data_IF_866377215146
#
_entry.id   IF_866377215146
#
_cell.length_a   1.000
_cell.length_b   1.000
_cell.length_c   1.000
_cell.angle_alpha   90.00
_cell.angle_beta   90.00
_cell.angle_gamma   90.00
#
_symmetry.space_group_name_H-M   'P 1'
#
loop_
_entity.id
_entity.type
_entity.pdbx_description
1 polymer ?
#
# COMPACT_ATOMS: atom_id res chain seq x y z
N UNK A 1 46.25 -17.47 13.24
CA UNK A 1 46.72 -17.00 12.11
C UNK A 1 45.46 -17.28 11.16
N UNK A 2 45.16 -16.38 10.54
CA UNK A 2 43.73 -16.08 9.42
C UNK A 2 42.55 -15.57 10.29
N UNK A 3 42.47 -14.30 10.67
CA UNK A 3 42.25 -13.14 10.12
C UNK A 3 41.05 -13.03 9.15
N UNK A 4 40.14 -11.96 9.88
CA UNK A 4 38.98 -11.49 8.41
C UNK A 4 38.14 -11.64 7.80
N UNK A 5 36.83 -11.91 8.39
CA UNK A 5 36.08 -11.72 7.30
C UNK A 5 34.72 -10.62 7.55
N UNK A 6 35.03 -9.51 7.16
CA UNK A 6 34.08 -7.92 7.70
C UNK A 6 32.70 -8.47 7.88
N UNK A 7 32.04 -8.05 8.65
CA UNK A 7 30.58 -6.90 8.64
C UNK A 7 30.35 -6.51 7.09
N UNK A 8 29.36 -7.15 7.11
CA UNK A 8 27.64 -6.95 5.68
C UNK A 8 26.74 -6.88 6.67
N UNK A 9 26.39 -7.80 7.48
CA UNK A 9 25.21 -7.94 8.37
C UNK A 9 24.31 -6.12 8.42
N UNK A 10 25.07 -5.07 8.47
CA UNK A 10 24.23 -3.82 9.45
C UNK A 10 23.73 -3.12 8.28
N UNK A 11 23.28 -3.69 6.94
CA UNK A 11 22.87 -2.62 5.66
C UNK A 11 21.66 -3.30 4.83
N UNK A 12 21.06 -3.97 5.19
CA UNK A 12 20.14 -4.74 4.49
C UNK A 12 18.58 -4.51 5.04
N UNK A 13 18.33 -3.64 5.95
CA UNK A 13 17.57 -3.44 6.96
C UNK A 13 16.38 -1.92 6.39
N UNK A 14 16.81 -1.09 5.63
CA UNK A 14 16.30 -0.11 5.03
C UNK A 14 15.85 -0.02 3.99
N UNK A 15 15.77 -1.05 3.45
CA UNK A 15 14.44 -1.26 1.85
C UNK A 15 13.79 -2.36 1.62
N UNK A 16 14.12 -3.32 2.64
CA UNK A 16 13.09 -4.34 3.08
C UNK A 16 11.35 -3.98 3.41
N UNK A 17 11.20 -3.16 3.93
CA UNK A 17 10.08 -1.78 3.89
C UNK A 17 9.18 -1.49 3.36
N UNK A 18 9.78 -1.43 1.95
CA UNK A 18 9.65 -1.11 1.35
C UNK A 18 9.00 -1.61 -0.11
N UNK A 19 9.11 -3.07 -0.19
CA UNK A 19 8.89 -3.51 -0.72
C UNK A 19 7.65 -4.16 -1.70
N UNK A 20 7.13 -4.62 -2.80
CA UNK A 20 6.17 -5.37 -2.64
C UNK A 20 6.08 -6.52 -2.40
N UNK A 21 4.85 -7.15 -1.56
CA UNK A 21 4.86 -8.59 -1.12
C UNK A 21 3.68 -9.14 -1.23
N UNK A 22 3.87 -9.91 -2.92
CA UNK A 22 2.22 -10.51 -3.43
C UNK A 22 2.31 -11.78 -2.64
N UNK A 23 0.93 -12.56 -3.12
CA UNK A 23 0.98 -13.41 -2.26
C UNK A 23 -0.19 -14.47 -3.28
N UNK A 24 -0.37 -15.90 -4.10
CA UNK A 24 -1.33 -16.49 -5.03
C UNK A 24 -2.44 -17.38 -4.32
N UNK A 25 -3.69 -16.81 -5.01
CA UNK A 25 -5.16 -17.78 -4.80
C UNK A 25 -5.67 -17.84 -5.72
N UNK A 26 -6.92 -18.57 -5.68
CA UNK A 26 -8.10 -18.05 -6.45
C UNK A 26 -8.89 -17.49 -6.65
N UNK A 27 -9.83 -17.01 -7.45
CA UNK A 27 -10.39 -15.38 -7.54
C UNK A 27 -11.11 -15.09 -6.49
N UNK A 28 -11.80 -15.96 -5.85
CA UNK A 28 -12.33 -15.15 -4.90
C UNK A 28 -11.95 -15.00 -3.62
N UNK A 29 -10.84 -15.94 -3.49
CA UNK A 29 -9.46 -16.23 -2.28
C UNK A 29 -8.97 -14.86 -2.14
N UNK A 30 -8.58 -14.53 -3.24
CA UNK A 30 -7.71 -13.38 -3.55
C UNK A 30 -8.09 -11.88 -3.69
N UNK A 31 -9.65 -11.81 -4.06
CA UNK A 31 -10.60 -10.80 -3.51
C UNK A 31 -10.94 -10.57 -1.68
N UNK A 32 -10.71 -11.54 -1.31
CA UNK A 32 -11.55 -11.69 0.21
C UNK A 32 -10.49 -11.50 0.67
N UNK A 33 -8.94 -11.82 0.58
CA UNK A 33 -7.51 -11.94 1.30
C UNK A 33 -7.26 -13.18 2.19
N UNK A 34 -7.94 -14.46 1.68
CA UNK A 34 -7.91 -15.14 2.34
C UNK A 34 -7.18 -16.62 1.65
N UNK A 35 -7.70 -17.47 2.40
CA UNK A 35 -6.84 -19.16 1.94
C UNK A 35 -5.69 -19.03 0.69
N UNK A 36 -4.73 -18.38 1.33
CA UNK A 36 -3.49 -18.19 0.38
C UNK A 36 -2.54 -19.46 -0.22
N UNK A 37 -2.52 -20.00 -1.16
CA UNK A 37 -1.88 -20.82 -1.84
C UNK A 37 -0.35 -20.81 -0.75
N UNK A 38 -0.33 -22.03 -0.43
CA UNK A 38 1.62 -22.56 0.22
C UNK A 38 1.96 -23.11 -0.93
N UNK A 39 2.98 -22.40 -1.33
CA UNK A 39 4.12 -23.28 -2.70
C UNK A 39 5.39 -23.22 -1.98
N UNK A 40 5.74 -24.66 -2.26
CA UNK A 40 7.59 -24.90 -1.33
C UNK A 40 7.40 -24.39 -0.19
N UNK A 41 6.69 -24.39 0.85
CA UNK A 41 6.51 -24.22 2.11
C UNK A 41 6.01 -22.66 2.51
N UNK A 42 5.98 -22.07 1.21
CA UNK A 42 6.31 -19.97 1.16
C UNK A 42 4.75 -19.71 0.92
N UNK A 43 4.40 -18.96 1.31
CA UNK A 43 2.64 -18.29 1.36
C UNK A 43 2.96 -16.71 0.58
N UNK A 44 3.94 -16.34 0.87
CA UNK A 44 4.30 -14.95 0.53
C UNK A 44 5.90 -14.31 -0.15
N UNK A 45 5.93 -13.65 -1.30
CA UNK A 45 6.96 -13.70 -1.64
C UNK A 45 7.46 -12.61 -1.87
N UNK A 46 8.57 -11.90 -1.03
CA UNK A 46 8.85 -10.55 -0.69
C UNK A 46 10.13 -10.10 -2.54
N UNK A 47 9.36 -8.93 -3.40
CA UNK A 47 10.30 -8.59 -4.67
C UNK A 47 11.92 -8.16 -4.21
N UNK A 48 12.56 -8.69 -5.38
CA UNK A 48 14.07 -7.87 -5.19
C UNK A 48 14.00 -6.69 -5.55
N UNK A 49 15.42 -5.93 -5.24
CA UNK A 49 15.41 -4.53 -6.23
C UNK A 49 15.15 -4.25 -7.30
N UNK A 50 14.90 -5.04 -8.26
CA UNK A 50 14.03 -4.59 -9.43
C UNK A 50 12.49 -4.95 -9.81
N UNK A 51 11.92 -5.06 -7.82
CA UNK A 51 10.76 -5.21 -8.22
C UNK A 51 10.00 -6.57 -8.89
N UNK A 52 11.19 -7.69 -9.26
CA UNK A 52 10.64 -9.14 -9.38
C UNK A 52 10.54 -9.82 -7.86
N UNK A 53 9.70 -9.98 -8.43
CA UNK A 53 9.14 -11.71 -7.61
C UNK A 53 8.81 -13.27 -8.63
N UNK A 54 9.67 -14.23 -8.25
CA UNK A 54 9.21 -16.02 -8.74
C UNK A 54 8.96 -15.98 -8.07
N UNK A 55 7.56 -16.71 -8.71
CA UNK A 55 7.02 -18.20 -7.99
C UNK A 55 7.35 -19.35 -8.88
N UNK A 56 7.89 -19.84 -8.21
CA UNK A 56 8.51 -21.57 -8.87
C UNK A 56 6.94 -22.55 -8.74
N UNK A 57 7.43 -23.79 -9.20
CA UNK A 57 5.99 -25.03 -9.03
C UNK A 57 4.75 -24.83 -9.14
N UNK A 58 4.12 -23.80 -10.20
CA UNK A 58 3.03 -23.76 -10.17
C UNK A 58 2.40 -24.60 -11.86
N UNK A 59 1.37 -25.19 -11.37
CA UNK A 59 1.03 -26.30 -12.56
C UNK A 59 0.45 -24.77 -13.81
N UNK A 60 0.63 -25.41 -14.83
CA UNK A 60 0.11 -25.23 -15.96
C UNK A 60 -1.32 -24.68 -15.86
N UNK A 61 -2.61 -24.04 -16.26
CA UNK A 61 -3.87 -23.49 -16.34
C UNK A 61 -4.36 -24.02 -16.88
N UNK A 62 -3.78 -24.03 -18.41
CA UNK A 62 -4.31 -25.05 -18.99
C UNK A 62 -4.00 -26.36 -19.14
N UNK A 63 -3.50 -27.03 -18.64
CA UNK A 63 -2.89 -28.60 -18.60
C UNK A 63 -3.19 -29.49 -17.38
N UNK A 64 -4.43 -30.72 -17.33
CA UNK A 64 -4.48 -31.01 -16.01
C UNK A 64 -4.63 -33.10 -16.81
N UNK A 65 -4.31 -33.92 -15.97
CA UNK A 65 -4.33 -34.98 -16.39
C UNK A 65 -4.37 -35.51 -17.30
N UNK A 66 -3.04 -35.04 -17.96
CA UNK A 66 -2.13 -35.75 -19.05
C UNK A 66 -2.92 -35.20 -20.34
N UNK A 67 -3.49 -34.25 -19.73
CA UNK A 67 -4.29 -33.64 -21.28
C UNK A 67 -4.36 -32.10 -21.41
N UNK A 68 -4.88 -30.96 -22.41
CA UNK A 68 -4.75 -29.69 -22.36
C UNK A 68 -6.25 -29.68 -21.97
N UNK A 69 -6.77 -28.36 -21.26
CA UNK A 69 -7.83 -27.81 -20.96
C UNK A 69 -7.90 -26.17 -21.51
N UNK A 70 -9.19 -26.38 -21.82
CA UNK A 70 -9.95 -24.97 -22.21
C UNK A 70 -10.20 -24.32 -21.12
N UNK A 71 -9.64 -22.96 -21.29
CA UNK A 71 -10.66 -21.80 -19.98
C UNK A 71 -12.16 -22.00 -20.35
N UNK A 72 -11.94 -22.40 -18.32
CA UNK A 72 -13.75 -22.33 -17.94
C UNK A 72 -14.13 -23.76 -18.05
N UNK A 73 -13.38 -24.67 -18.26
CA UNK A 73 -13.54 -26.55 -18.17
C UNK A 73 -13.08 -26.78 -16.86
N UNK A 74 -13.53 -27.56 -16.39
CA UNK A 74 -13.28 -28.32 -14.90
C UNK A 74 -11.83 -28.86 -15.23
N UNK A 75 -11.21 -28.65 -14.22
CA UNK A 75 -9.64 -28.51 -14.29
C UNK A 75 -8.26 -27.50 -14.74
N UNK A 76 -9.03 -26.98 -15.61
CA UNK A 76 -8.31 -25.46 -15.41
C UNK A 76 -7.84 -24.35 -14.52
N UNK A 77 -6.64 -24.15 -14.12
CA UNK A 77 -5.95 -23.34 -13.11
C UNK A 77 -6.58 -22.06 -13.15
N UNK A 78 -6.87 -21.39 -12.37
CA UNK A 78 -6.93 -19.83 -12.17
C UNK A 78 -6.03 -19.53 -11.41
N UNK A 79 -5.09 -18.72 -11.03
CA UNK A 79 -4.23 -17.82 -10.29
C UNK A 79 -4.30 -16.26 -10.37
N UNK A 80 -4.34 -16.23 -8.93
CA UNK A 80 -4.75 -14.26 -8.58
C UNK A 80 -3.68 -14.03 -7.67
N UNK A 81 -2.97 -12.93 -8.15
CA UNK A 81 -1.65 -12.53 -7.10
C UNK A 81 -2.76 -11.51 -6.32
N UNK A 82 -2.87 -11.63 -5.17
CA UNK A 82 -2.71 -10.32 -4.11
C UNK A 82 -2.34 -9.64 -3.90
N UNK A 83 -2.08 -8.46 -3.66
CA UNK A 83 -0.74 -7.66 -2.71
C UNK A 83 -0.87 -7.67 -1.63
N UNK A 84 -0.13 -7.89 -0.21
CA UNK A 84 -0.55 -7.70 0.86
C UNK A 84 0.47 -6.77 1.51
N UNK A 85 0.82 -6.47 0.78
CA UNK A 85 2.10 -4.78 0.96
C UNK A 85 2.67 -4.22 -0.16
N UNK A 86 2.11 -2.90 -0.03
CA UNK A 86 2.41 -1.88 -1.20
C UNK A 86 3.95 -1.62 -1.08
N UNK A 87 4.81 -1.00 -2.23
CA UNK A 87 5.93 -0.21 -2.30
C UNK A 87 5.68 1.14 -1.46
N UNK A 88 6.67 1.34 -0.99
CA UNK A 88 6.63 2.89 -0.23
C UNK A 88 6.03 4.12 -1.02
N UNK A 89 5.74 4.61 -0.66
CA UNK A 89 5.14 5.79 -1.30
C UNK A 89 3.75 5.27 -2.51
N UNK A 90 3.22 4.09 -2.47
CA UNK A 90 2.48 3.64 -3.53
C UNK A 90 1.44 2.97 -2.19
N UNK A 91 -0.55 3.04 -2.98
CA UNK A 91 -0.98 2.25 -2.97
C UNK A 91 -1.12 1.03 -2.77
N UNK A 92 -1.52 0.09 -1.89
CA UNK A 92 -1.99 -1.48 -1.64
C UNK A 92 -2.78 -1.59 -2.91
N UNK A 93 -2.66 -2.76 -3.66
CA UNK A 93 -3.81 -2.90 -4.97
C UNK A 93 -4.93 -2.98 -4.18
N UNK A 94 -6.01 -2.36 -4.44
CA UNK A 94 -7.58 -3.23 -4.52
C UNK A 94 -7.96 -3.95 -4.81
N UNK A 95 -7.53 -4.81 -6.26
CA UNK A 95 -8.08 -5.82 -6.72
C UNK A 95 -6.39 -6.49 -7.15
N UNK A 96 -7.11 -8.08 -7.35
CA UNK A 96 -5.67 -9.13 -7.36
C UNK A 96 -5.66 -8.96 -9.07
N UNK A 97 -4.41 -9.61 -9.21
CA UNK A 97 -3.72 -9.47 -10.72
C UNK A 97 -4.24 -11.16 -11.35
N UNK A 98 -5.41 -11.53 -12.07
CA UNK A 98 -4.83 -12.66 -12.83
C UNK A 98 -4.00 -12.86 -13.56
N UNK A 99 -3.10 -14.30 -13.23
CA UNK A 99 -1.84 -14.97 -13.83
C UNK A 99 -2.33 -16.16 -14.51
N UNK A 100 -1.95 -16.37 -15.74
CA UNK A 100 -2.65 -17.38 -16.80
C UNK A 100 -0.72 -18.40 -16.40
N UNK A 101 -0.60 -19.60 -16.33
CA UNK A 101 0.39 -19.96 -16.02
C UNK A 101 0.37 -20.92 -17.03
N UNK A 102 0.89 -20.79 -18.77
CA UNK A 102 1.26 -21.13 -19.66
C UNK A 102 2.40 -21.33 -20.23
N UNK A 103 2.83 -22.60 -20.64
CA UNK A 103 4.15 -22.56 -21.67
C UNK A 103 5.00 -21.12 -22.36
N UNK A 104 3.96 -19.96 -23.07
CA UNK A 104 4.77 -18.83 -23.60
C UNK A 104 4.86 -17.60 -22.48
N UNK A 105 4.07 -17.81 -21.47
CA UNK A 105 3.47 -16.75 -20.74
C UNK A 105 4.11 -17.44 -19.02
N UNK A 106 5.52 -16.49 -19.39
CA UNK A 106 6.27 -16.82 -17.90
C UNK A 106 6.69 -15.95 -17.04
N UNK A 107 5.95 -14.19 -16.94
CA UNK A 107 6.03 -13.46 -16.77
C UNK A 107 4.49 -12.61 -16.52
N UNK A 108 3.97 -11.70 -15.67
CA UNK A 108 2.64 -11.13 -15.65
C UNK A 108 3.59 -9.46 -15.17
N UNK A 109 3.16 -7.85 -15.12
CA UNK A 109 3.75 -7.05 -15.10
C UNK A 109 2.60 -6.39 -14.27
N UNK A 110 2.70 -5.73 -13.25
CA UNK A 110 1.79 -5.13 -12.20
C UNK A 110 2.42 -3.90 -11.76
N UNK A 111 1.28 -2.85 -12.03
CA UNK A 111 1.31 -1.49 -12.36
C UNK A 111 0.98 -1.23 -11.01
N UNK A 112 1.38 -0.43 -10.14
CA UNK A 112 1.42 0.19 -8.90
C UNK A 112 0.54 1.75 -9.04
N UNK A 113 0.13 1.96 -7.89
CA UNK A 113 -0.83 3.55 -7.91
C UNK A 113 -0.04 4.05 -6.86
N UNK A 114 0.53 5.43 -7.46
CA UNK A 114 1.10 6.33 -6.30
C UNK A 114 0.05 6.52 -5.18
N UNK A 115 0.14 6.66 -3.91
CA UNK A 115 -0.32 7.23 -3.27
C UNK A 115 -1.21 8.66 -3.18
N UNK A 116 -2.50 8.67 -3.33
CA UNK A 116 -2.94 9.92 -3.61
C UNK A 116 -3.21 9.61 -4.92
N UNK A 117 -3.42 8.90 -5.64
CA UNK A 117 -3.45 8.70 -7.29
C UNK A 117 -2.17 10.09 -7.96
N UNK A 118 -1.05 10.16 -7.24
CA UNK A 118 0.26 11.15 -7.18
C UNK A 118 -0.80 12.48 -7.36
N UNK A 119 -1.65 12.82 -6.58
CA UNK A 119 -2.17 14.01 -6.22
C UNK A 119 -1.63 14.24 -4.66
N UNK A 120 -0.64 15.18 -5.00
CA UNK A 120 -0.25 16.08 -3.36
C UNK A 120 -1.73 17.06 -3.18
N UNK A 121 -2.02 17.10 -1.95
CA UNK A 121 -3.07 17.58 -1.76
C UNK A 121 -2.17 19.20 -1.47
N UNK A 122 -2.70 20.08 -2.15
CA UNK A 122 -2.36 21.91 -1.87
C UNK A 122 -1.99 21.88 -0.05
N UNK A 123 -1.34 22.20 0.05
CA UNK A 123 -1.12 22.81 1.21
C UNK A 123 -1.94 23.77 1.94
N UNK A 124 -3.11 23.38 2.00
CA UNK A 124 -4.17 24.77 2.97
C UNK A 124 -3.76 25.30 3.66
N UNK A 125 -3.19 26.35 3.84
CA UNK A 125 -2.57 26.85 4.91
C UNK A 125 -1.68 27.51 5.05
N UNK A 126 -1.64 28.24 3.51
CA UNK A 126 -0.64 29.28 3.14
C UNK A 126 -0.96 30.29 3.80
N UNK A 127 -0.06 31.70 3.47
CA UNK A 127 -0.15 32.67 4.42
C UNK A 127 -0.85 33.27 4.24
N UNK A 128 -2.00 33.47 3.32
CA UNK A 128 -3.72 33.69 3.71
C UNK A 128 -4.33 33.52 5.37
N UNK A 129 -4.10 31.79 5.32
CA UNK A 129 -4.78 31.50 6.67
C UNK A 129 -4.01 32.20 7.95
N UNK A 130 -3.08 32.97 8.12
CA UNK A 130 -2.35 33.24 9.08
C UNK A 130 -3.06 34.33 9.35
N UNK A 131 -3.30 35.23 8.54
CA UNK A 131 -4.29 37.00 8.42
C UNK A 131 -5.51 36.81 8.67
N UNK A 132 -6.27 35.31 8.18
CA UNK A 132 -7.55 35.04 8.91
C UNK A 132 -7.70 34.80 10.51
N UNK A 133 -6.39 33.92 11.05
CA UNK A 133 -6.58 34.14 12.35
C UNK A 133 -5.85 35.19 12.92
N UNK A 134 -5.15 35.95 12.60
CA UNK A 134 -4.99 37.36 12.97
C UNK A 134 -5.74 38.37 13.65
N UNK A 135 -6.91 38.36 12.17
CA UNK A 135 -7.96 38.88 12.06
C UNK A 135 -9.38 38.68 12.99
N UNK A 136 -9.41 37.16 12.91
CA UNK A 136 -10.30 36.86 14.24
C UNK A 136 -9.70 36.68 15.65
N UNK A 137 -9.10 36.44 15.72
CA UNK A 137 -8.29 36.95 17.38
C UNK A 137 -8.37 38.03 17.46
N UNK A 138 -8.29 39.26 16.56
CA UNK A 138 -8.43 40.76 17.38
C UNK A 138 -9.85 40.91 17.46
N UNK A 139 -10.77 40.34 16.99
CA UNK A 139 -12.18 40.51 16.79
C UNK A 139 -12.42 40.15 18.26
N UNK A 140 -12.01 39.27 18.55
CA UNK A 140 -12.26 37.89 20.02
C UNK A 140 -11.65 39.25 20.89
N UNK A 141 -10.43 39.79 20.57
CA UNK A 141 -10.02 40.14 21.94
C UNK A 141 -10.45 41.66 22.50
N UNK A 142 -11.41 42.61 21.18
CA UNK A 142 -11.97 43.60 21.29
C UNK A 142 -13.10 43.36 21.87
N UNK A 143 -14.04 42.37 21.65
CA UNK A 143 -14.98 41.91 22.29
C UNK A 143 -14.91 41.38 23.89
N UNK A 144 -14.05 40.54 23.93
CA UNK A 144 -13.70 40.11 25.77
C UNK A 144 -13.65 41.66 26.25
N UNK A 145 -13.03 42.67 25.46
CA UNK A 145 -12.21 44.02 26.27
C UNK A 145 -13.48 44.75 27.08
N UNK A 146 -14.38 44.66 25.67
CA UNK A 146 -15.81 45.62 25.59
C UNK A 146 -16.48 45.03 27.05
N UNK A 147 -16.74 43.35 26.74
CA UNK A 147 -17.55 42.89 27.63
C UNK A 147 -17.21 42.83 29.11
N UNK A 148 -15.93 42.83 29.19
CA UNK A 148 -14.93 42.52 30.86
C UNK A 148 -15.51 44.60 31.22
N UNK A 149 -15.39 45.19 30.23
CA UNK A 149 -15.53 46.83 31.06
C UNK A 149 -17.31 47.46 30.90
N UNK A 150 -18.12 46.71 30.44
CA UNK A 150 -19.48 46.57 30.40
C UNK A 150 -20.29 46.28 31.62
N UNK A 151 -19.62 45.08 31.79
CA UNK A 151 -19.74 44.20 33.28
C UNK A 151 -19.07 45.27 34.72
N UNK A 152 -18.16 45.83 34.78
CA UNK A 152 -17.62 46.53 35.75
C UNK A 152 -18.38 47.84 35.95
N UNK A 153 -19.24 48.28 35.04
CA UNK A 153 -19.70 49.80 34.69
C UNK A 153 -21.28 49.33 35.78
N UNK A 154 -21.60 47.92 34.90
CA UNK A 154 -22.91 47.88 36.01
C UNK A 154 -23.04 47.43 37.33
N UNK A 155 -22.05 46.99 37.66
CA UNK A 155 -21.62 46.23 39.31
C UNK A 155 -21.04 47.84 39.89
N UNK A 156 -20.68 49.33 39.55
CA UNK A 156 -21.16 50.20 40.11
C UNK A 156 -22.20 51.12 40.10
N UNK A 157 -23.23 50.77 39.66
CA UNK A 157 -24.66 51.08 39.54
C UNK A 157 -25.77 50.44 40.82
N UNK A 158 -25.45 49.24 41.04
CA UNK A 158 -25.99 48.76 42.10
C UNK A 158 -25.62 48.66 43.33
#
# INVERSE_FOLDING_TARGET
MGQHRDHQEGRRHHHAGRRPVPRVSHAADAKAGTNWLIIDDVDSWTTDEQGKAIIASLRYSDFANNAQVASGEPGYNEYWLGEIKAPGGYELQAEPVQVVVDQLTNQVTVTNVKHNAGFQLPVTGGTGTLVFIIVGLAIIGVATVVLVRSHRRSRQLA
#
